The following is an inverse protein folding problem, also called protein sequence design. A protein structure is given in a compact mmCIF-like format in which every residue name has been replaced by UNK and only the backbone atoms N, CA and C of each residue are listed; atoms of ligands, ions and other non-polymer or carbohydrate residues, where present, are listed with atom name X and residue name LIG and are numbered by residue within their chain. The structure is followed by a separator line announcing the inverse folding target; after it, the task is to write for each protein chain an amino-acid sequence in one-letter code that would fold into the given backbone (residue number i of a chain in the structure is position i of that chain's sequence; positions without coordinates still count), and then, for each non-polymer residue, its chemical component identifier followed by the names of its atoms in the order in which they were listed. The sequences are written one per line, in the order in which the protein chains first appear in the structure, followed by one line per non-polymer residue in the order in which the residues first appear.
data_IF_487849596543
#
_entry.id   IF_487849596543
#
_cell.length_a   1.000
_cell.length_b   1.000
_cell.length_c   1.000
_cell.angle_alpha   90.00
_cell.angle_beta   90.00
_cell.angle_gamma   90.00
#
_symmetry.space_group_name_H-M   'P 1'
#
loop_
_entity.id
_entity.type
_entity.pdbx_description
1 polymer ?
#
# COMPACT_ATOMS: atom_id res chain seq x y z
N UNK A 1 -23.22 5.52 6.51
CA UNK A 1 -22.13 6.25 5.90
C UNK A 1 -20.76 6.74 7.19
N UNK A 2 -19.91 6.02 6.75
CA UNK A 2 -19.10 6.09 8.15
C UNK A 2 -17.80 7.35 7.09
N UNK A 3 -17.97 8.40 8.08
CA UNK A 3 -16.35 9.53 7.50
C UNK A 3 -15.11 9.10 7.87
N UNK A 4 -14.04 9.00 6.55
CA UNK A 4 -13.06 8.32 6.30
C UNK A 4 -12.31 9.70 5.72
N UNK A 5 -10.78 8.97 6.13
CA UNK A 5 -10.10 10.01 4.73
C UNK A 5 -9.46 8.41 4.19
N UNK A 6 -9.30 9.05 2.78
CA UNK A 6 -8.26 7.89 1.63
C UNK A 6 -6.83 8.86 1.56
N UNK A 7 -6.48 7.43 1.29
CA UNK A 7 -4.86 8.20 0.29
C UNK A 7 -5.29 8.57 -0.82
N UNK A 8 -4.93 9.27 -1.70
CA UNK A 8 -4.53 9.95 -2.92
C UNK A 8 -3.22 9.76 -3.53
N UNK A 9 -3.51 8.57 -4.32
CA UNK A 9 -1.84 8.31 -4.39
C UNK A 9 -1.86 8.43 -6.10
N UNK A 10 -0.23 8.72 -6.49
CA UNK A 10 -0.07 8.85 -8.22
C UNK A 10 -0.29 7.90 -8.83
N UNK A 11 -0.41 7.74 -10.04
CA UNK A 11 0.03 6.46 -10.58
C UNK A 11 0.02 7.39 -12.58
N UNK A 12 1.48 7.20 -13.09
CA UNK A 12 1.64 7.06 -14.39
C UNK A 12 0.97 6.58 -14.99
N UNK A 13 -0.08 5.43 -15.08
CA UNK A 13 -0.67 4.40 -15.86
C UNK A 13 -1.86 3.77 -15.00
N UNK A 14 -2.82 4.09 -15.43
CA UNK A 14 -4.02 3.47 -14.48
C UNK A 14 -4.57 1.88 -14.70
N UNK A 15 -3.68 1.31 -15.95
CA UNK A 15 -4.05 0.18 -16.24
C UNK A 15 -2.55 -0.81 -15.20
N UNK A 16 -1.65 -0.43 -15.48
CA UNK A 16 -0.62 -1.12 -14.78
C UNK A 16 -0.59 -0.99 -13.24
N UNK A 17 -1.11 -0.03 -12.41
CA UNK A 17 -1.16 0.24 -11.36
C UNK A 17 -2.33 -0.59 -10.59
N UNK A 18 -3.34 -0.62 -11.36
CA UNK A 18 -4.68 -1.61 -11.34
C UNK A 18 -3.60 -3.40 -11.35
N UNK A 19 -3.13 -3.31 -12.27
CA UNK A 19 -2.44 -4.67 -12.51
C UNK A 19 -1.62 -5.34 -10.87
N UNK A 20 -1.02 -4.15 -10.79
CA UNK A 20 0.19 -4.37 -9.52
C UNK A 20 -0.69 -4.78 -8.51
N UNK A 21 -1.96 -3.57 -7.90
CA UNK A 21 -2.04 -3.78 -6.61
C UNK A 21 -2.80 -5.50 -6.92
N UNK A 22 -3.59 -5.93 -7.76
CA UNK A 22 -4.67 -6.68 -7.80
C UNK A 22 -4.00 -7.64 -7.57
N UNK A 23 -2.44 -8.24 -8.13
CA UNK A 23 -2.10 -9.23 -7.34
C UNK A 23 -1.48 -9.08 -5.97
N UNK A 24 -2.01 -8.07 -4.86
CA UNK A 24 -2.07 -8.32 -3.70
C UNK A 24 -3.16 -8.65 -3.19
N UNK A 25 -4.21 -8.27 -4.23
CA UNK A 25 -5.81 -8.38 -3.41
C UNK A 25 -6.44 -7.40 -3.20
N UNK A 26 -5.79 -6.18 -4.24
CA UNK A 26 -6.82 -5.11 -4.26
C UNK A 26 -7.42 -4.77 -5.37
N UNK A 27 -8.63 -4.77 -5.43
CA UNK A 27 -9.63 -5.15 -6.74
C UNK A 27 -10.06 -3.87 -6.77
N UNK A 28 -10.61 -3.36 -8.37
CA UNK A 28 -10.96 -1.93 -9.14
C UNK A 28 -12.28 -1.73 -8.34
N UNK A 29 -12.65 -1.02 -7.73
CA UNK A 29 -14.13 -0.60 -7.56
C UNK A 29 -14.80 0.54 -8.05
N UNK A 30 -13.51 1.59 -8.78
CA UNK A 30 -14.10 2.77 -9.62
C UNK A 30 -12.91 2.97 -10.72
N UNK A 31 -13.31 2.86 -11.66
CA UNK A 31 -12.03 4.03 -12.94
C UNK A 31 -13.08 4.77 -13.30
N UNK A 32 -12.03 6.11 -13.96
CA UNK A 32 -12.56 6.76 -14.84
C UNK A 32 -11.54 7.28 -15.76
N UNK A 33 -11.24 8.35 -16.47
CA UNK A 33 -10.07 8.81 -16.83
C UNK A 33 -9.18 9.94 -15.56
N UNK A 34 -9.99 9.94 -14.69
CA UNK A 34 -9.10 10.94 -13.94
C UNK A 34 -9.31 10.23 -12.60
N UNK A 35 -9.90 9.42 -12.40
CA UNK A 35 -9.70 9.24 -10.99
C UNK A 35 -10.07 7.59 -10.65
N UNK A 36 -9.33 6.94 -10.19
CA UNK A 36 -9.10 5.08 -9.74
C UNK A 36 -9.40 4.77 -8.34
N UNK A 37 -10.40 4.11 -8.14
CA UNK A 37 -10.46 3.73 -6.53
C UNK A 37 -10.00 1.75 -6.64
N UNK A 38 -9.09 1.27 -5.43
CA UNK A 38 -8.84 0.30 -5.65
C UNK A 38 -9.05 -0.06 -3.93
N UNK A 39 -9.77 -1.42 -3.97
CA UNK A 39 -9.81 -1.53 -2.17
C UNK A 39 -9.60 -3.44 -1.59
N UNK A 40 -9.50 -3.71 -0.85
CA UNK A 40 -9.40 -4.75 -0.34
C UNK A 40 -9.82 -4.68 1.24
N UNK A 41 -11.18 -5.51 1.30
CA UNK A 41 -11.69 -5.23 2.82
C UNK A 41 -12.10 -3.47 3.26
N UNK A 42 -11.32 -3.30 4.40
CA UNK A 42 -11.68 -1.98 4.58
C UNK A 42 -10.34 -1.28 3.51
N UNK A 43 -9.41 -1.40 3.44
CA UNK A 43 -8.42 -0.70 2.78
C UNK A 43 -9.17 -0.28 1.39
N UNK A 44 -8.75 1.16 1.16
CA UNK A 44 -9.31 1.85 0.05
C UNK A 44 -8.02 2.19 -0.13
N UNK A 45 -7.79 2.71 -1.38
CA UNK A 45 -6.38 3.72 -2.15
C UNK A 45 -7.06 4.19 -3.54
N UNK A 46 -7.05 5.79 -3.25
CA UNK A 46 -7.42 6.48 -4.48
C UNK A 46 -5.96 7.23 -5.22
N UNK A 47 -6.04 6.94 -6.64
CA UNK A 47 -5.16 7.56 -7.59
C UNK A 47 -5.84 8.50 -8.35
N UNK A 48 -4.61 9.57 -8.74
CA UNK A 48 -4.92 10.09 -9.91
C UNK A 48 -3.89 9.86 -10.83
N UNK A 49 -4.58 10.01 -12.30
CA UNK A 49 -3.49 9.83 -12.99
C UNK A 49 -2.37 11.23 -13.05
N UNK A 50 -0.60 10.83 -13.06
CA UNK A 50 0.13 12.29 -13.23
C UNK A 50 1.39 10.96 -14.15
N UNK A 51 1.46 11.39 -15.80
CA UNK A 51 2.15 10.47 -16.16
C UNK A 51 3.63 10.69 -16.62
N UNK A 52 4.18 11.76 -16.02
CA UNK A 52 4.99 12.26 -16.34
C UNK A 52 6.01 12.15 -15.12
N UNK A 53 5.44 11.59 -13.96
CA UNK A 53 5.86 11.65 -12.64
C UNK A 53 7.47 10.58 -12.63
N UNK A 54 7.77 11.18 -11.90
CA UNK A 54 9.60 10.30 -11.69
C UNK A 54 9.63 9.79 -10.84
N UNK A 55 9.62 8.27 -10.73
CA UNK A 55 9.40 7.08 -9.71
C UNK A 55 10.91 7.51 -8.69
N UNK A 56 11.96 7.88 -9.42
CA UNK A 56 13.12 7.95 -8.31
C UNK A 56 12.83 9.33 -7.70
N UNK A 57 12.14 10.25 -8.02
CA UNK A 57 12.28 11.39 -7.02
C UNK A 57 10.72 11.39 -6.78
N UNK A 58 10.06 10.49 -6.44
CA UNK A 58 8.42 10.63 -5.42
C UNK A 58 8.85 10.43 -4.48
N UNK A 59 7.41 11.74 -3.71
CA UNK A 59 7.46 11.74 -2.57
C UNK A 59 6.17 11.66 -2.15
N UNK A 60 4.99 10.57 -2.68
CA UNK A 60 3.94 10.09 -2.22
C UNK A 60 4.41 8.91 -1.01
N UNK A 61 3.56 8.98 0.03
CA UNK A 61 3.41 7.83 0.92
C UNK A 61 2.02 7.88 1.23
N UNK A 62 1.91 6.30 2.00
CA UNK A 62 0.33 6.10 3.11
C UNK A 62 1.20 5.37 3.69
N UNK A 63 0.14 4.90 4.26
CA UNK A 63 0.61 3.65 5.66
C UNK A 63 -0.92 2.74 5.53
N UNK A 64 -0.43 1.40 5.47
CA UNK A 64 -1.82 0.47 5.35
C UNK A 64 -1.32 -0.34 6.59
N UNK A 65 -2.43 -0.28 7.57
CA UNK A 65 -2.27 -1.30 9.07
C UNK A 65 -3.18 -2.29 8.62
N UNK A 66 -2.28 -2.90 9.02
CA UNK A 66 -3.06 -4.61 8.42
C UNK A 66 -3.04 -5.35 9.98
N UNK A 67 -4.38 -6.32 10.04
CA UNK A 67 -4.28 -7.29 10.87
C UNK A 67 -3.15 -8.53 10.95
N UNK A 68 -3.08 -8.77 9.66
CA UNK A 68 -1.89 -9.81 9.42
C UNK A 68 -0.86 -9.35 8.21
N UNK A 69 0.09 -8.75 9.22
CA UNK A 69 1.05 -7.92 8.73
C UNK A 69 2.15 -9.11 7.39
N UNK A 70 2.27 -10.13 7.93
CA UNK A 70 2.64 -11.42 7.30
C UNK A 70 2.01 -11.70 6.38
N UNK A 71 0.78 -12.29 6.50
CA UNK A 71 -0.22 -12.72 5.20
C UNK A 71 0.16 -11.76 3.62
N UNK A 72 -0.02 -10.51 3.85
CA UNK A 72 0.22 -9.48 3.07
C UNK A 72 1.36 -9.41 2.39
N UNK A 73 2.29 -9.48 3.07
CA UNK A 73 3.85 -9.24 3.12
C UNK A 73 4.18 -10.57 2.31
N UNK A 74 3.89 -11.90 2.41
CA UNK A 74 3.99 -13.14 1.60
C UNK A 74 3.52 -13.05 0.56
N UNK A 75 2.11 -12.38 0.38
CA UNK A 75 1.49 -12.36 -1.17
C UNK A 75 2.22 -11.44 -1.71
N UNK A 76 2.87 -10.18 -1.40
CA UNK A 76 3.83 -9.20 -1.90
C UNK A 76 4.97 -9.82 -2.65
N UNK A 77 5.43 -10.96 -1.86
CA UNK A 77 6.55 -11.91 -2.20
C UNK A 77 6.18 -12.74 -3.97
N UNK A 78 4.73 -13.61 -3.21
CA UNK A 78 4.15 -14.34 -4.37
C UNK A 78 3.59 -13.45 -5.40
N UNK A 79 3.51 -12.06 -5.37
CA UNK A 79 3.85 -11.64 -6.82
C UNK A 79 4.83 -11.25 -7.39
N UNK A 80 5.84 -11.40 -6.77
CA UNK A 80 7.47 -11.50 -7.57
C UNK A 80 8.11 -9.98 -7.01
N UNK A 81 7.67 -9.18 -6.39
CA UNK A 81 8.76 -8.60 -5.86
C UNK A 81 9.61 -8.66 -4.57
N UNK A 82 10.78 -7.94 -5.27
CA UNK A 82 11.86 -8.60 -4.49
C UNK A 82 12.21 -7.51 -2.97
N UNK A 83 12.78 -7.72 -2.40
CA UNK A 83 13.64 -7.34 -1.45
C UNK A 83 14.85 -7.09 -1.47
N UNK A 84 14.91 -5.34 -1.48
CA UNK A 84 16.21 -4.72 -2.34
C UNK A 84 16.05 -3.05 -1.53
N UNK A 85 17.41 -2.48 -2.04
CA UNK A 85 17.75 -0.59 -1.47
C UNK A 85 17.16 0.36 -2.28
N UNK A 86 17.18 -1.02 -3.45
CA UNK A 86 16.67 0.34 -4.24
C UNK A 86 16.05 -0.23 -5.69
N UNK A 87 15.52 0.82 -6.52
CA UNK A 87 15.07 0.33 -7.77
C UNK A 87 12.95 0.51 -7.11
N UNK A 88 12.11 0.33 -8.26
CA UNK A 88 10.85 0.32 -8.00
C UNK A 88 10.25 -1.07 -8.68
N UNK A 89 9.31 -1.35 -8.25
CA UNK A 89 9.21 -1.73 -7.09
C UNK A 89 9.85 -2.66 -6.25
N UNK A 90 9.93 -2.70 -5.31
CA UNK A 90 10.47 -3.31 -3.93
C UNK A 90 10.12 -3.37 -2.75
N UNK A 91 10.59 -4.26 -2.10
CA UNK A 91 10.03 -4.47 -0.52
C UNK A 91 11.04 -4.28 0.51
N UNK A 92 10.75 -3.87 1.95
CA UNK A 92 11.42 -3.65 3.18
C UNK A 92 11.47 -4.75 3.99
N UNK A 93 11.69 -5.71 4.66
CA UNK A 93 10.78 -6.77 5.53
C UNK A 93 10.67 -6.13 6.86
N UNK A 94 9.57 -6.70 7.21
CA UNK A 94 8.64 -5.67 8.34
C UNK A 94 10.20 -5.94 9.45
N UNK A 95 10.22 -5.23 10.66
CA UNK A 95 11.37 -5.32 11.45
C UNK A 95 10.69 -4.62 12.59
N UNK A 96 10.98 -4.93 13.94
CA UNK A 96 10.54 -4.13 15.09
C UNK A 96 11.30 -2.52 15.19
N UNK A 97 10.63 -1.62 15.08
CA UNK A 97 10.70 -0.21 15.27
C UNK A 97 10.98 0.39 17.23
N UNK A 98 11.40 0.90 17.22
CA UNK A 98 12.49 1.56 18.42
C UNK A 98 10.78 1.84 19.30
N UNK A 99 9.66 2.20 19.04
CA UNK A 99 8.61 2.29 19.86
C UNK A 99 7.78 0.89 19.79
N UNK A 100 7.97 -0.09 19.33
CA UNK A 100 7.70 -1.07 19.69
C UNK A 100 6.51 -1.70 18.55
N UNK A 101 6.54 -1.14 17.26
CA UNK A 101 5.44 -1.80 16.25
C UNK A 101 6.09 -2.24 15.53
N UNK A 102 5.35 -3.12 14.78
CA UNK A 102 6.64 -4.16 13.69
C UNK A 102 5.59 -3.26 11.71
N UNK A 103 7.02 -2.95 11.21
CA UNK A 103 6.79 -2.38 10.62
C UNK A 103 7.78 -2.93 9.02
N UNK A 104 6.94 -3.05 8.08
CA UNK A 104 7.63 -3.04 6.70
C UNK A 104 7.46 -2.28 5.85
N UNK A 105 8.24 -2.32 4.67
CA UNK A 105 7.15 -1.45 3.35
C UNK A 105 7.08 -1.84 2.23
N UNK A 106 6.76 -1.21 0.85
CA UNK A 106 6.42 -1.70 -0.04
C UNK A 106 7.01 -0.37 -0.94
N UNK A 107 7.17 -0.33 -1.93
CA UNK A 107 7.41 0.70 -3.10
C UNK A 107 7.12 0.16 -4.26
N UNK A 108 5.96 1.23 -4.57
CA UNK A 108 5.21 0.53 -5.83
C UNK A 108 6.05 1.12 -7.05
N UNK A 109 5.23 0.64 -8.53
CA UNK A 109 6.22 0.96 -9.65
C UNK A 109 6.19 2.45 -9.96
N UNK A 110 5.44 3.43 -9.35
CA UNK A 110 5.19 4.93 -9.50
C UNK A 110 6.57 5.25 -8.36
N UNK A 111 6.87 4.75 -7.58
CA UNK A 111 7.55 5.17 -5.88
C UNK A 111 7.35 5.42 -5.18
N UNK A 112 5.94 5.01 -5.23
CA UNK A 112 5.18 5.34 -3.52
C UNK A 112 5.48 4.73 -3.17
N UNK A 113 5.68 4.95 -1.50
CA UNK A 113 6.10 4.17 -0.76
C UNK A 113 5.20 4.02 0.43
N UNK A 114 4.57 2.89 0.45
CA UNK A 114 3.59 2.25 1.23
C UNK A 114 4.27 1.62 2.73
N UNK A 115 4.19 1.98 3.42
CA UNK A 115 4.06 1.41 5.02
C UNK A 115 3.37 0.56 5.57
N UNK A 116 3.80 -0.88 5.58
CA UNK A 116 3.01 -1.71 5.84
C UNK A 116 3.27 -2.43 7.44
N UNK A 117 1.72 -1.70 8.36
CA UNK A 117 1.88 -1.69 9.86
C UNK A 117 1.38 -2.88 10.29
N UNK A 118 1.56 -3.55 11.16
CA UNK A 118 0.67 -4.26 12.34
C UNK A 118 -0.16 -3.84 12.87
N UNK A 119 -1.34 -4.18 12.89
CA UNK A 119 -1.89 -3.96 14.22
C UNK A 119 -1.90 -5.02 15.63
N UNK A 120 -1.84 -4.15 16.30
CA UNK A 120 -1.82 -4.33 17.58
C UNK A 120 -3.07 -4.55 18.14
N UNK A 121 -2.78 -6.21 18.29
CA UNK A 121 -4.42 -7.28 18.51
C UNK A 121 -5.03 -6.28 20.15
N UNK A 122 -3.57 -6.21 21.37
CA UNK A 122 -4.07 -5.84 22.51
C UNK A 122 -4.19 -4.33 22.35
N UNK A 123 -4.08 -3.05 21.90
CA UNK A 123 -4.50 -1.90 21.63
C UNK A 123 -6.17 -1.80 20.93
N UNK A 124 -6.12 -3.09 20.20
CA UNK A 124 -7.59 -3.07 19.24
C UNK A 124 -8.82 -3.68 20.10
N UNK A 125 -8.19 -4.74 20.99
CA UNK A 125 -8.99 -5.44 22.26
C UNK A 125 -9.35 -3.94 22.90
N UNK A 126 -8.58 -3.41 23.51
CA UNK A 126 -8.84 -2.13 24.39
C UNK A 126 -9.56 -1.44 24.07
N UNK A 127 -9.71 -1.09 22.59
CA UNK A 127 -10.54 0.42 21.88
C UNK A 127 -12.09 -0.10 21.95
N UNK A 128 -12.60 -1.84 21.98
CA UNK A 128 -13.58 -2.00 21.81
C UNK A 128 -14.12 -2.39 23.06
N UNK A 129 -13.11 -2.50 24.04
CA UNK A 129 -13.90 -2.35 25.31
C UNK A 129 -14.32 -0.63 26.02
#
# INVERSE_FOLDING_TARGET
MTDRATPNLPSRDFETTSRFYEALGLHESWRDAGWMILTRGSVSLEFFPHPELDPLTSWFSCCLRLDDLDAFYAACRAAGIAEACTGHPRLHPPQVEAWGGRVGALVDPDGTLVRLIQNDVAAAADVRT
#
